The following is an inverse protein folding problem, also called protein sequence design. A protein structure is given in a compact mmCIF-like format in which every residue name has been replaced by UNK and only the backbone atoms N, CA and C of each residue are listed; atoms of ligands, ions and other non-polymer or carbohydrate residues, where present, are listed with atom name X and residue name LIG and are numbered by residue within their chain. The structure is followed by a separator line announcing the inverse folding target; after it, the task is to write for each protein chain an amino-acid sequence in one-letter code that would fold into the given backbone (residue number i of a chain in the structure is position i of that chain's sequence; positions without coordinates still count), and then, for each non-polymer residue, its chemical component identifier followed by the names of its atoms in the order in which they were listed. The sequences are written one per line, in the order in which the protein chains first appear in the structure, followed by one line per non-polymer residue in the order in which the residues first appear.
data_IF_451325343248
#
_entry.id   IF_451325343248
#
_cell.length_a   1.000
_cell.length_b   1.000
_cell.length_c   1.000
_cell.angle_alpha   90.00
_cell.angle_beta   90.00
_cell.angle_gamma   90.00
#
_symmetry.space_group_name_H-M   'P 1'
#
loop_
_entity.id
_entity.type
_entity.pdbx_description
1 polymer ?
#
# COMPACT_ATOMS: atom_id res chain seq x y z
N UNK A 1 18.19 0.15 18.67
CA UNK A 1 19.66 0.89 17.78
C UNK A 1 18.47 2.18 17.84
N UNK A 2 18.83 3.28 18.12
CA UNK A 2 18.31 4.61 17.62
C UNK A 2 18.82 5.02 16.45
N UNK A 3 17.65 4.92 15.36
CA UNK A 3 18.14 4.95 13.84
C UNK A 3 18.27 6.51 13.27
N UNK A 4 17.75 7.87 14.10
CA UNK A 4 17.89 8.53 13.84
C UNK A 4 19.06 9.18 14.29
N UNK A 5 20.30 8.65 15.14
CA UNK A 5 21.05 8.72 15.54
C UNK A 5 22.02 8.35 14.08
N UNK A 6 21.79 7.59 13.42
CA UNK A 6 22.75 6.92 12.06
C UNK A 6 22.45 7.05 10.31
N UNK A 7 21.37 8.12 10.89
CA UNK A 7 20.53 8.51 9.63
C UNK A 7 21.43 8.93 8.35
N UNK A 8 22.51 9.98 9.14
CA UNK A 8 23.25 10.18 7.66
C UNK A 8 23.71 9.37 7.27
N UNK A 9 24.57 8.14 7.78
CA UNK A 9 25.07 7.21 6.75
C UNK A 9 24.17 5.88 6.45
N UNK A 10 22.74 5.45 7.50
CA UNK A 10 22.12 4.67 6.44
C UNK A 10 21.44 5.18 5.03
N UNK A 11 20.44 6.30 5.28
CA UNK A 11 20.08 6.88 4.01
C UNK A 11 20.61 6.59 2.49
N UNK A 12 22.11 7.22 2.80
CA UNK A 12 23.07 7.04 1.42
C UNK A 12 23.13 5.92 1.10
N UNK A 13 23.22 4.70 1.94
CA UNK A 13 23.75 3.22 2.01
C UNK A 13 22.00 2.31 1.18
N UNK A 14 20.83 2.77 1.94
CA UNK A 14 19.93 2.45 1.73
C UNK A 14 19.74 2.82 0.27
N UNK A 15 19.98 4.04 -0.30
CA UNK A 15 19.64 4.30 -1.30
C UNK A 15 20.75 3.90 -2.53
N UNK A 16 21.72 3.56 -1.91
CA UNK A 16 22.84 2.83 -3.27
C UNK A 16 22.41 1.35 -3.30
N UNK A 17 21.96 0.77 -2.14
CA UNK A 17 21.12 -0.56 -2.52
C UNK A 17 19.96 -0.41 -3.03
N UNK A 18 18.70 0.43 -2.87
CA UNK A 18 18.18 0.56 -3.82
C UNK A 18 18.20 0.64 -5.13
N UNK A 19 18.80 1.41 -5.72
CA UNK A 19 19.22 2.30 -7.20
C UNK A 19 20.24 0.94 -7.88
N UNK A 20 21.23 0.00 -6.59
CA UNK A 20 21.95 -0.85 -7.49
C UNK A 20 21.18 -1.94 -7.48
N UNK A 21 20.05 -2.32 -7.21
CA UNK A 21 19.00 -3.36 -6.98
C UNK A 21 19.31 -4.56 -5.88
N UNK A 22 20.00 -4.39 -5.19
CA UNK A 22 21.05 -5.18 -3.97
C UNK A 22 19.87 -4.93 -2.70
N UNK A 23 18.83 -4.40 -2.38
CA UNK A 23 17.92 -3.77 -1.14
C UNK A 23 17.38 -5.57 -1.22
N UNK A 24 17.68 -5.58 -0.16
CA UNK A 24 16.24 -6.54 0.61
C UNK A 24 14.87 -6.31 1.34
N UNK A 25 13.55 -6.79 1.03
CA UNK A 25 13.02 -6.46 1.93
C UNK A 25 13.26 -7.29 2.91
N UNK A 26 13.14 -6.94 4.61
CA UNK A 26 12.96 -7.47 5.71
C UNK A 26 11.50 -8.37 5.77
N UNK A 27 11.44 -9.06 6.76
CA UNK A 27 10.43 -9.75 6.95
C UNK A 27 9.67 -8.54 7.85
N UNK A 28 8.03 -8.59 7.48
CA UNK A 28 7.42 -7.78 7.84
C UNK A 28 6.53 -8.64 9.35
N UNK A 29 6.87 -7.59 10.71
CA UNK A 29 6.08 -8.47 12.02
C UNK A 29 4.82 -8.19 11.66
N UNK A 30 4.04 -9.31 11.78
CA UNK A 30 2.64 -9.01 12.32
C UNK A 30 2.20 -8.65 13.19
N UNK A 31 1.44 -7.81 13.39
CA UNK A 31 0.75 -7.34 15.52
C UNK A 31 -0.74 -7.39 15.23
N UNK A 32 -1.45 -7.91 16.38
CA UNK A 32 -2.72 -7.96 16.34
C UNK A 32 -3.34 -7.22 17.11
N UNK A 33 -4.26 -6.28 16.70
CA UNK A 33 -4.92 -5.13 17.27
C UNK A 33 -6.13 -5.61 17.15
N UNK A 34 -6.46 -5.58 18.91
CA UNK A 34 -8.58 -5.56 19.21
C UNK A 34 -9.08 -4.64 18.49
N UNK A 35 -10.39 -5.08 17.87
CA UNK A 35 -11.51 -4.33 17.52
C UNK A 35 -12.56 -4.34 18.42
N UNK A 36 -13.05 -3.94 18.41
CA UNK A 36 -14.49 -3.23 19.61
C UNK A 36 -15.24 -4.46 19.48
N UNK A 37 -15.27 -5.15 18.15
CA UNK A 37 -16.23 -6.43 17.77
C UNK A 37 -15.59 -7.45 18.70
N UNK A 38 -14.43 -7.73 19.26
CA UNK A 38 -13.88 -8.90 19.69
C UNK A 38 -13.22 -9.52 18.98
N UNK A 39 -12.96 -9.18 17.23
CA UNK A 39 -12.19 -9.76 16.54
C UNK A 39 -10.77 -8.77 16.32
N UNK A 40 -9.71 -9.75 16.00
CA UNK A 40 -8.57 -9.05 15.93
C UNK A 40 -8.55 -8.98 14.59
N UNK A 41 -7.53 -7.63 14.25
CA UNK A 41 -7.33 -6.86 13.13
C UNK A 41 -5.63 -7.07 13.33
N UNK A 42 -4.99 -8.09 12.34
CA UNK A 42 -4.01 -8.17 11.68
C UNK A 42 -3.00 -6.93 11.34
N UNK A 43 -2.17 -6.35 11.50
CA UNK A 43 -1.34 -5.29 11.21
C UNK A 43 0.14 -6.03 10.78
N UNK A 44 0.72 -5.42 9.65
CA UNK A 44 1.71 -5.74 8.87
C UNK A 44 3.02 -4.14 9.60
N UNK A 45 3.91 -4.45 10.32
CA UNK A 45 4.87 -3.18 10.86
C UNK A 45 6.25 -3.65 9.99
N UNK A 46 6.13 -2.45 9.02
CA UNK A 46 7.96 -2.78 8.16
C UNK A 46 8.31 -2.04 8.99
N UNK A 47 9.72 -2.00 8.82
CA UNK A 47 10.91 -1.51 9.25
C UNK A 47 10.68 0.23 8.68
N UNK A 48 11.31 1.00 9.76
CA UNK A 48 11.41 2.06 9.06
C UNK A 48 11.81 2.40 7.78
N UNK A 49 12.95 2.06 7.43
CA UNK A 49 13.63 2.24 6.26
C UNK A 49 13.00 1.28 4.70
N UNK A 50 11.93 0.61 5.17
CA UNK A 50 11.22 0.19 4.42
C UNK A 50 9.76 0.96 4.17
N UNK A 51 9.62 1.48 4.96
CA UNK A 51 8.47 3.05 5.10
C UNK A 51 8.51 3.78 4.37
N UNK A 52 9.93 4.01 4.39
CA UNK A 52 10.95 5.12 3.95
C UNK A 52 10.58 5.14 2.29
N UNK A 53 11.35 3.89 2.03
CA UNK A 53 11.33 3.34 0.75
C UNK A 53 10.04 3.63 -0.57
N UNK A 54 8.62 2.40 0.96
CA UNK A 54 7.63 2.58 0.01
C UNK A 54 6.83 3.98 0.21
N UNK A 55 7.13 4.40 0.74
CA UNK A 55 6.70 6.05 0.61
C UNK A 55 7.01 6.91 -0.37
N UNK A 56 8.59 7.10 -0.86
CA UNK A 56 9.19 7.60 -1.72
C UNK A 56 8.73 6.79 -3.20
N UNK A 57 9.08 5.39 -2.82
CA UNK A 57 8.46 5.02 -4.42
C UNK A 57 6.70 4.90 -4.66
N UNK A 58 5.99 5.25 -3.79
CA UNK A 58 4.31 5.73 -3.72
C UNK A 58 4.48 7.09 -4.16
N UNK A 59 5.02 7.92 -3.64
CA UNK A 59 4.97 9.38 -4.69
C UNK A 59 5.36 9.27 -6.18
N UNK A 60 6.45 8.52 -6.60
CA UNK A 60 6.39 8.40 -7.98
C UNK A 60 5.72 7.82 -8.90
N UNK A 61 4.84 6.51 -8.51
CA UNK A 61 3.72 6.07 -8.76
C UNK A 61 2.61 7.12 -8.52
N UNK A 62 2.11 7.85 -7.71
CA UNK A 62 1.00 8.67 -7.65
C UNK A 62 1.22 9.82 -8.79
N UNK A 63 2.84 10.14 -9.16
CA UNK A 63 2.82 11.31 -10.31
C UNK A 63 2.28 10.39 -12.17
N UNK A 64 1.81 8.46 -11.99
CA UNK A 64 2.16 8.48 -12.85
C UNK A 64 0.37 7.69 -12.94
N UNK A 65 0.19 7.80 -11.69
CA UNK A 65 -1.45 7.00 -11.95
C UNK A 65 -2.53 8.52 -11.79
N UNK A 66 -1.77 9.39 -11.10
CA UNK A 66 -3.01 10.40 -11.00
C UNK A 66 -4.04 10.99 -11.73
N UNK A 67 -3.58 11.38 -12.57
CA UNK A 67 -4.49 11.21 -14.04
C UNK A 67 -5.00 10.47 -14.91
N UNK A 68 -4.78 9.65 -14.10
CA UNK A 68 -5.59 8.15 -14.77
C UNK A 68 -6.62 7.71 -14.14
N UNK A 69 -6.63 7.80 -12.59
CA UNK A 69 -7.83 7.49 -12.15
C UNK A 69 -9.33 8.30 -12.78
N UNK A 70 -10.28 7.47 -12.08
CA UNK A 70 -11.92 7.44 -12.55
C UNK A 70 -12.05 8.84 -11.60
N UNK A 71 -12.39 9.97 -12.36
CA UNK A 71 -13.55 10.85 -11.37
C UNK A 71 -13.62 10.69 -9.75
N UNK A 72 -14.47 9.95 -10.20
CA UNK A 72 -15.44 9.61 -8.81
C UNK A 72 -14.43 8.53 -8.10
N UNK A 73 -13.42 8.13 -7.97
CA UNK A 73 -12.20 7.58 -7.17
C UNK A 73 -11.83 8.26 -5.81
N UNK A 74 -12.27 7.97 -4.72
CA UNK A 74 -11.67 9.50 -3.71
C UNK A 74 -11.14 8.33 -3.25
N UNK A 75 -10.82 7.09 -2.67
CA UNK A 75 -9.53 6.48 -1.69
C UNK A 75 -8.66 6.65 -1.94
N UNK A 76 -7.65 6.87 -0.99
CA UNK A 76 -6.29 7.00 -0.58
C UNK A 76 -5.62 7.14 -1.67
N UNK A 77 -6.03 8.56 -2.43
CA UNK A 77 -5.58 9.89 -3.02
C UNK A 77 -5.48 11.19 -2.48
N UNK A 78 -4.02 11.55 -3.35
CA UNK A 78 -3.92 12.81 -2.49
C UNK A 78 -4.95 14.08 -3.02
N UNK A 79 -5.08 15.06 -2.13
CA UNK A 79 -6.06 16.20 -2.47
C UNK A 79 -7.86 15.30 -2.81
N UNK A 80 -8.04 14.23 -2.38
CA UNK A 80 -9.15 13.49 -2.06
C UNK A 80 -9.84 12.93 -0.62
N UNK A 81 -10.69 12.87 -0.47
CA UNK A 81 -11.58 12.96 0.87
C UNK A 81 -13.11 12.34 0.59
N UNK A 82 -13.13 11.44 2.06
CA UNK A 82 -14.57 10.52 2.07
C UNK A 82 -15.69 11.50 2.00
N UNK A 83 -15.47 13.18 2.61
CA UNK A 83 -16.41 14.31 2.21
C UNK A 83 -17.09 14.45 1.01
N UNK A 84 -15.43 14.68 0.00
CA UNK A 84 -16.36 15.06 -1.15
C UNK A 84 -17.02 13.57 -1.95
N UNK A 85 -16.47 12.38 -1.89
CA UNK A 85 -17.52 11.06 -2.38
C UNK A 85 -18.95 11.26 -1.55
N UNK A 86 -19.37 11.25 -0.24
CA UNK A 86 -20.57 11.68 0.38
C UNK A 86 -21.12 13.11 -0.60
N UNK A 87 -20.33 14.03 -0.91
CA UNK A 87 -21.00 15.32 -1.35
C UNK A 87 -21.47 15.00 -3.00
N UNK A 88 -20.26 14.41 -3.25
CA UNK A 88 -21.00 13.80 -5.42
C UNK A 88 -22.26 12.84 -5.43
N UNK A 89 -22.20 11.76 -3.99
CA UNK A 89 -23.16 10.90 -3.90
C UNK A 89 -24.83 11.75 -3.70
N UNK A 90 -25.01 12.48 -2.31
CA UNK A 90 -25.78 13.49 -2.14
C UNK A 90 -26.64 14.08 -3.56
N UNK A 91 -25.75 14.89 -4.15
CA UNK A 91 -26.02 15.58 -5.12
C UNK A 91 -26.61 14.26 -6.14
N UNK A 92 -25.72 13.25 -6.89
CA UNK A 92 -26.62 12.63 -7.34
C UNK A 92 -27.85 12.27 -7.65
N UNK A 93 -28.21 11.74 -5.85
CA UNK A 93 -29.16 11.02 -5.31
C UNK A 93 -30.67 12.25 -5.36
N UNK A 94 -29.88 13.92 -4.88
CA UNK A 94 -30.54 14.57 -4.77
C UNK A 94 -31.19 15.44 -5.95
N UNK A 95 -30.18 15.51 -6.86
CA UNK A 95 -30.42 16.86 -7.99
C UNK A 95 -30.68 15.66 -9.73
N UNK A 96 -30.32 14.50 -9.79
CA UNK A 96 -29.93 14.15 -10.43
C UNK A 96 -30.70 12.62 -10.53
N UNK A 97 -31.81 12.85 -9.37
CA UNK A 97 -32.70 11.58 -9.71
C UNK A 97 -32.77 10.05 -9.40
N UNK A 98 -31.39 10.04 -9.00
CA UNK A 98 -30.78 8.97 -9.20
C UNK A 98 -31.08 7.88 -7.66
N UNK A 99 -32.25 6.75 -7.82
CA UNK A 99 -33.09 6.00 -6.51
C UNK A 99 -32.92 5.33 -5.83
N UNK A 100 -31.88 4.54 -6.90
CA UNK A 100 -31.13 3.10 -6.56
C UNK A 100 -29.61 3.33 -6.39
N UNK A 101 -29.04 2.91 -5.21
CA UNK A 101 -27.78 2.78 -5.04
C UNK A 101 -27.67 1.49 -4.98
N UNK A 102 -26.61 0.75 -5.60
CA UNK A 102 -25.37 -0.54 -5.78
C UNK A 102 -24.82 -0.10 -4.57
N UNK A 103 -24.76 -0.56 -3.55
CA UNK A 103 -23.78 -1.26 -2.19
C UNK A 103 -22.59 -2.22 -2.91
N UNK A 104 -21.76 -2.30 -3.27
CA UNK A 104 -20.76 -3.56 -3.24
C UNK A 104 -19.53 -3.31 -2.38
N UNK A 105 -19.22 -4.37 -1.45
CA UNK A 105 -17.67 -4.26 -0.90
C UNK A 105 -16.96 -5.36 -1.48
N UNK A 106 -15.80 -5.76 -1.45
CA UNK A 106 -14.89 -6.83 -1.65
C UNK A 106 -13.94 -6.86 -0.25
N UNK A 107 -14.20 -8.03 0.05
CA UNK A 107 -14.01 -9.38 0.81
C UNK A 107 -12.54 -9.31 0.52
N UNK A 108 -11.80 -9.21 1.93
CA UNK A 108 -10.13 -9.39 1.85
C UNK A 108 -9.78 -8.93 0.98
N UNK A 109 -10.04 -7.95 0.02
CA UNK A 109 -8.95 -7.27 -0.84
C UNK A 109 -7.75 -6.97 -0.89
N UNK A 110 -7.07 -6.82 0.38
CA UNK A 110 -5.65 -6.79 0.02
C UNK A 110 -4.88 -8.51 0.51
N UNK A 111 -5.73 -9.30 1.06
CA UNK A 111 -4.99 -10.59 1.13
C UNK A 111 -5.36 -11.50 0.07
N UNK A 112 -6.17 -10.77 -1.18
CA UNK A 112 -6.05 -11.77 -1.93
C UNK A 112 -5.80 -11.23 -3.59
N UNK A 113 -5.13 -10.00 -3.50
CA UNK A 113 -4.18 -9.47 -4.66
C UNK A 113 -3.48 -10.51 -5.46
N UNK A 114 -3.83 -11.15 -6.78
CA UNK A 114 -2.86 -11.53 -7.53
C UNK A 114 -1.34 -11.05 -7.72
N UNK A 115 -0.51 -11.37 -7.39
CA UNK A 115 0.80 -10.60 -8.05
C UNK A 115 1.37 -10.68 -9.33
N UNK A 116 0.75 -11.36 -10.26
CA UNK A 116 1.22 -11.89 -11.57
C UNK A 116 0.35 -10.48 -12.09
N UNK A 117 -1.10 -10.23 -11.72
CA UNK A 117 -2.24 -9.43 -12.53
C UNK A 117 -1.51 -8.26 -11.82
N UNK A 118 -1.16 -8.33 -10.73
CA UNK A 118 -0.58 -6.46 -10.43
C UNK A 118 0.94 -6.42 -11.24
N UNK A 119 1.69 -7.24 -11.52
CA UNK A 119 3.22 -7.05 -11.81
C UNK A 119 2.69 -6.87 -13.71
N UNK A 120 1.40 -7.03 -14.46
CA UNK A 120 0.85 -7.34 -15.30
C UNK A 120 0.40 -6.13 -16.12
N UNK A 121 -0.20 -5.08 -14.76
CA UNK A 121 -0.95 -3.66 -14.39
C UNK A 121 0.17 -3.13 -14.82
N UNK A 122 1.30 -3.45 -13.89
CA UNK A 122 2.62 -2.11 -13.40
C UNK A 122 3.23 -1.97 -14.57
N UNK A 123 3.35 -3.21 -15.64
CA UNK A 123 4.30 -3.17 -16.92
C UNK A 123 3.74 -2.11 -17.88
N UNK A 124 2.31 -2.00 -17.65
CA UNK A 124 1.65 -1.60 -18.59
C UNK A 124 2.28 0.28 -18.61
N UNK A 125 2.67 0.81 -17.55
CA UNK A 125 3.46 2.28 -17.57
C UNK A 125 4.88 2.37 -16.71
N UNK A 126 4.68 1.30 -15.86
CA UNK A 126 6.42 1.65 -15.24
C UNK A 126 7.52 0.46 -15.75
N UNK A 127 8.00 1.57 -16.77
CA UNK A 127 9.52 0.90 -17.53
C UNK A 127 10.82 0.57 -16.73
N UNK A 128 10.60 1.28 -15.43
CA UNK A 128 12.02 1.12 -14.65
C UNK A 128 11.68 -0.48 -14.16
N UNK A 129 12.93 -0.98 -14.45
CA UNK A 129 13.11 -2.51 -13.61
C UNK A 129 13.62 -2.57 -12.27
N UNK A 130 14.11 -0.98 -11.99
CA UNK A 130 14.42 -1.36 -10.11
C UNK A 130 13.09 -1.34 -9.74
N UNK A 131 12.20 0.04 -9.77
CA UNK A 131 11.12 -0.27 -9.17
C UNK A 131 10.37 -1.48 -9.00
N UNK A 132 10.09 -1.94 -10.57
CA UNK A 132 9.20 -3.38 -10.06
C UNK A 132 9.85 -4.72 -9.69
N UNK A 133 11.12 -4.66 -9.50
CA UNK A 133 11.73 -5.76 -8.82
C UNK A 133 11.53 -5.48 -7.00
N UNK A 134 11.79 -4.14 -6.81
CA UNK A 134 11.91 -3.82 -5.52
C UNK A 134 10.38 -3.79 -5.05
N UNK A 135 9.62 -3.36 -5.85
CA UNK A 135 7.87 -4.03 -5.12
C UNK A 135 7.32 -5.70 -5.32
N UNK A 136 8.34 -6.04 -6.09
CA UNK A 136 7.57 -7.19 -6.01
C UNK A 136 8.91 -8.20 -4.65
N UNK A 137 10.26 -7.46 -4.50
CA UNK A 137 10.86 -8.14 -2.87
C UNK A 137 9.69 -7.80 -1.94
N UNK A 138 8.74 -6.72 -2.05
CA UNK A 138 7.73 -6.35 -0.86
C UNK A 138 6.85 -7.46 -1.07
N UNK A 139 5.93 -7.44 -1.99
CA UNK A 139 5.49 -8.59 -1.75
C UNK A 139 5.40 -9.92 -1.58
N UNK A 140 6.61 -10.43 -2.05
CA UNK A 140 7.32 -11.49 -1.05
C UNK A 140 7.86 -11.60 -0.28
N UNK A 141 7.70 -10.34 0.19
CA UNK A 141 8.29 -10.30 1.97
C UNK A 141 8.08 -11.25 2.84
N UNK A 142 8.68 -12.21 3.95
CA UNK A 142 8.33 -12.54 4.66
C UNK A 142 6.75 -12.22 5.64
N UNK A 143 6.06 -13.04 5.88
CA UNK A 143 5.58 -12.22 7.41
C UNK A 143 5.53 -12.76 8.56
N UNK A 144 6.45 -12.83 9.42
CA UNK A 144 6.78 -13.23 11.13
C UNK A 144 4.99 -12.83 11.51
N UNK A 145 4.54 -14.05 11.89
CA UNK A 145 3.40 -14.15 12.63
C UNK A 145 3.35 -14.95 13.78
N UNK A 146 3.48 -14.64 15.15
CA UNK A 146 3.39 -15.08 16.30
C UNK A 146 4.89 -15.86 16.37
N UNK A 147 5.70 -15.79 16.03
CA UNK A 147 6.68 -16.74 15.99
C UNK A 147 7.30 -17.78 14.84
N UNK A 148 5.73 -17.60 13.84
CA UNK A 148 6.31 -18.63 12.79
C UNK A 148 6.21 -17.85 11.75
N UNK A 149 7.07 -17.91 10.44
CA UNK A 149 7.55 -17.29 9.07
C UNK A 149 6.50 -17.77 8.27
N UNK A 150 6.23 -16.60 7.50
CA UNK A 150 5.08 -17.50 6.30
C UNK A 150 5.64 -16.56 5.22
N UNK A 151 5.46 -17.01 3.82
CA UNK A 151 5.58 -16.43 2.94
C UNK A 151 4.28 -16.27 1.76
N UNK A 152 3.80 -15.01 1.66
CA UNK A 152 2.60 -15.27 1.17
C UNK A 152 2.63 -15.15 -0.42
N UNK A 153 1.80 -16.14 -0.73
CA UNK A 153 1.99 -16.17 -2.51
C UNK A 153 0.97 -15.36 -3.19
N UNK A 154 -0.26 -14.80 -2.20
CA UNK A 154 -0.91 -13.80 -2.95
C UNK A 154 -0.81 -12.38 -1.90
N UNK A 155 -1.95 -11.23 -2.69
CA UNK A 155 -2.06 -10.66 -1.52
C UNK A 155 -1.12 -9.21 -1.07
N UNK A 156 -1.08 -8.55 -0.72
CA UNK A 156 -0.34 -7.59 -0.13
C UNK A 156 -0.14 -7.45 1.45
N UNK A 157 0.89 -7.12 1.94
CA UNK A 157 1.02 -7.05 3.43
C UNK A 157 -0.02 -5.86 4.15
N UNK A 158 -1.15 -5.91 4.93
CA UNK A 158 -1.68 -5.08 5.19
C UNK A 158 -0.70 -4.08 6.46
N UNK A 159 -0.48 -2.66 5.22
CA UNK A 159 0.38 -1.46 6.31
C UNK A 159 -0.67 -1.37 7.04
N UNK A 160 0.80 -0.32 7.80
CA UNK A 160 -0.08 0.68 8.98
C UNK A 160 -0.65 2.08 8.24
N UNK A 161 -2.02 2.15 8.56
CA UNK A 161 -2.27 3.64 8.03
C UNK A 161 -1.93 4.32 8.30
N UNK A 162 -0.90 4.95 8.03
CA UNK A 162 -0.52 6.94 8.29
C UNK A 162 -1.68 7.82 8.26
N UNK A 163 -2.01 7.86 9.32
CA UNK A 163 -2.82 8.92 9.48
C UNK A 163 -2.57 10.81 9.12
N UNK A 164 -3.34 10.40 7.66
CA UNK A 164 -3.62 11.82 7.48
C UNK A 164 -5.04 12.39 7.33
#
# INVERSE_FOLDING_TARGET
MDYHKQRETRIPQLLTAFKSGNYRAPNILRVHIPKGDGKLRPLGLPTVEDKLLQTAVTRVLQLVYEDMFYPGSYGFRPGKSQHQALEELSSQVSWKGNRNIIDADMQNYFGSINHQCLREFLDLRIKDGVIRKMIDKWLKAGVLDNGQLIYPTEGTPPGERSPH
#
